data_IF_503071160442
#
_entry.id   IF_503071160442
#
_cell.length_a   1.000
_cell.length_b   1.000
_cell.length_c   1.000
_cell.angle_alpha   90.00
_cell.angle_beta   90.00
_cell.angle_gamma   90.00
#
_symmetry.space_group_name_H-M   'P 1'
#
loop_
_entity.id
_entity.type
_entity.pdbx_description
1 polymer ?
#
# COMPACT_ATOMS: atom_id res chain seq x y z
N UNK A 1 -17.49 -70.00 55.57
CA UNK A 1 -17.81 -69.06 54.73
C UNK A 1 -17.06 -67.19 54.08
N UNK A 2 -16.69 -67.27 54.93
CA UNK A 2 -15.98 -65.72 54.71
C UNK A 2 -14.43 -65.70 54.28
N UNK A 3 -13.82 -66.92 54.04
CA UNK A 3 -12.53 -67.29 53.29
C UNK A 3 -12.76 -67.33 51.91
N UNK A 4 -14.02 -67.85 51.64
CA UNK A 4 -14.43 -67.90 50.04
C UNK A 4 -14.84 -66.52 49.40
N UNK A 5 -15.76 -65.40 50.65
CA UNK A 5 -15.64 -64.26 50.23
C UNK A 5 -15.01 -63.62 49.94
N UNK A 6 -13.63 -63.42 50.78
CA UNK A 6 -12.39 -62.93 50.61
C UNK A 6 -11.93 -63.41 49.27
N UNK A 7 -11.46 -65.06 48.84
CA UNK A 7 -11.11 -65.26 47.74
C UNK A 7 -11.72 -64.57 46.73
N UNK A 8 -12.98 -64.50 46.49
CA UNK A 8 -14.24 -64.03 45.80
C UNK A 8 -13.83 -62.43 45.35
N UNK A 9 -13.83 -61.19 46.24
CA UNK A 9 -12.98 -60.25 46.11
C UNK A 9 -11.65 -59.84 45.73
N UNK A 10 -10.44 -61.04 45.95
CA UNK A 10 -9.51 -61.36 45.58
C UNK A 10 -9.24 -61.01 44.36
N UNK A 11 -10.20 -61.97 43.46
CA UNK A 11 -10.57 -62.49 42.32
C UNK A 11 -10.94 -61.37 41.32
N UNK A 12 -12.15 -60.58 41.78
CA UNK A 12 -12.91 -59.68 41.71
C UNK A 12 -11.75 -58.34 41.36
N UNK A 13 -10.93 -58.10 42.24
CA UNK A 13 -10.09 -57.36 42.58
C UNK A 13 -9.09 -57.09 41.38
N UNK A 14 -8.38 -58.84 41.34
CA UNK A 14 -7.53 -58.66 40.56
C UNK A 14 -7.57 -58.95 38.96
N UNK A 15 -9.06 -58.77 38.47
CA UNK A 15 -9.91 -58.66 37.48
C UNK A 15 -9.95 -57.24 37.28
N UNK A 16 -10.11 -56.43 38.02
CA UNK A 16 -10.65 -54.78 37.79
C UNK A 16 -8.76 -54.07 37.88
N UNK A 17 -7.80 -54.53 38.61
CA UNK A 17 -6.47 -54.39 38.06
C UNK A 17 -6.06 -54.50 36.85
N UNK A 18 -6.52 -55.97 36.41
CA UNK A 18 -5.71 -55.66 34.86
C UNK A 18 -6.54 -55.18 33.93
N UNK A 19 -7.91 -55.02 33.69
CA UNK A 19 -8.85 -53.98 32.96
C UNK A 19 -7.61 -52.68 33.14
N UNK A 20 -8.24 -52.23 34.34
CA UNK A 20 -7.45 -50.62 34.52
C UNK A 20 -5.85 -50.91 33.99
N UNK A 21 -4.90 -51.71 34.05
CA UNK A 21 -4.03 -51.51 33.85
C UNK A 21 -3.65 -51.56 32.08
N UNK A 22 -4.36 -52.31 31.81
CA UNK A 22 -4.82 -52.22 29.65
C UNK A 22 -5.38 -50.61 29.79
N UNK A 23 -5.76 -49.93 30.47
CA UNK A 23 -6.49 -49.25 29.90
C UNK A 23 -5.47 -47.60 30.17
N UNK A 24 -4.70 -47.79 31.30
CA UNK A 24 -3.66 -46.72 31.87
C UNK A 24 -2.64 -47.19 30.16
N UNK A 25 -2.34 -48.37 30.17
CA UNK A 25 -1.11 -48.56 28.83
C UNK A 25 -1.50 -48.39 27.49
N UNK A 26 -3.20 -48.37 27.10
CA UNK A 26 -4.03 -47.56 26.05
C UNK A 26 -3.50 -46.34 26.04
N UNK A 27 -4.06 -45.12 27.36
CA UNK A 27 -3.95 -43.75 27.17
C UNK A 27 -2.47 -43.61 27.12
N UNK A 28 -1.63 -44.37 27.39
CA UNK A 28 0.13 -43.94 27.73
C UNK A 28 0.64 -43.64 26.09
N UNK A 29 0.10 -44.82 25.60
CA UNK A 29 0.29 -44.82 24.59
C UNK A 29 -0.01 -43.75 23.20
N UNK A 30 -1.23 -43.48 23.66
CA UNK A 30 -2.35 -42.44 22.98
C UNK A 30 -1.56 -41.18 23.42
N UNK A 31 -1.17 -41.10 24.61
CA UNK A 31 -0.31 -39.44 24.85
C UNK A 31 1.38 -39.60 24.03
N UNK A 32 2.15 -40.72 24.07
CA UNK A 32 3.25 -40.36 23.38
C UNK A 32 2.51 -40.42 21.96
N UNK A 33 2.05 -40.50 21.83
CA UNK A 33 1.56 -40.39 19.64
C UNK A 33 1.22 -39.13 19.67
N UNK A 34 0.38 -38.49 20.47
CA UNK A 34 0.43 -37.13 20.87
C UNK A 34 0.69 -35.94 20.94
N UNK A 35 1.92 -36.54 21.94
CA UNK A 35 2.84 -35.62 22.34
C UNK A 35 4.01 -35.62 20.50
N UNK A 36 4.33 -36.69 20.14
CA UNK A 36 5.57 -36.62 18.94
C UNK A 36 4.80 -36.16 18.08
N UNK A 37 2.86 -35.87 17.59
CA UNK A 37 2.73 -35.36 16.69
C UNK A 37 2.70 -33.62 16.86
N UNK A 38 2.89 -33.77 18.32
CA UNK A 38 2.98 -32.19 18.55
C UNK A 38 4.79 -31.37 18.24
N UNK A 39 5.51 -32.32 18.44
CA UNK A 39 6.59 -31.87 18.94
C UNK A 39 7.52 -32.25 17.43
N UNK A 40 7.11 -33.19 16.98
CA UNK A 40 7.71 -33.82 15.56
C UNK A 40 8.86 -34.76 15.79
N UNK A 41 9.64 -35.02 15.11
CA UNK A 41 10.82 -35.95 15.38
C UNK A 41 12.04 -36.01 14.32
N UNK A 42 12.73 -36.65 14.00
CA UNK A 42 14.15 -37.38 12.85
C UNK A 42 13.58 -38.62 12.82
N UNK A 43 13.43 -38.45 10.97
CA UNK A 43 13.12 -39.81 10.92
C UNK A 43 14.27 -39.65 9.40
N UNK A 44 14.95 -41.58 9.58
CA UNK A 44 16.52 -42.15 8.67
C UNK A 44 15.65 -42.08 7.17
N UNK A 45 16.47 -41.25 6.48
CA UNK A 45 15.89 -41.60 4.97
C UNK A 45 16.98 -41.96 4.51
N UNK A 46 16.27 -43.03 3.54
CA UNK A 46 18.10 -43.70 2.59
C UNK A 46 18.07 -42.74 0.89
N UNK A 47 19.14 -41.20 0.70
CA UNK A 47 18.80 -41.08 -0.65
C UNK A 47 19.05 -42.78 -1.46
N UNK A 48 18.49 -41.91 -2.85
CA UNK A 48 18.43 -42.58 -4.63
C UNK A 48 19.79 -43.24 -4.71
N UNK A 49 21.74 -43.17 -3.79
CA UNK A 49 22.78 -43.54 -3.23
C UNK A 49 22.98 -44.43 -2.57
N UNK A 50 22.03 -44.69 -1.35
CA UNK A 50 22.01 -45.49 -0.77
C UNK A 50 22.18 -45.43 0.64
N UNK A 51 22.75 -44.06 0.87
CA UNK A 51 23.28 -43.90 2.17
C UNK A 51 22.00 -42.95 3.04
N UNK A 52 22.12 -43.57 3.99
CA UNK A 52 20.76 -43.22 5.49
C UNK A 52 21.05 -41.71 6.03
N UNK A 53 20.54 -41.13 5.92
CA UNK A 53 21.18 -39.09 6.31
C UNK A 53 19.59 -39.14 7.47
N UNK A 54 19.83 -38.36 8.74
CA UNK A 54 18.40 -38.21 9.62
C UNK A 54 17.65 -36.81 8.87
N UNK A 55 16.56 -36.55 8.96
CA UNK A 55 15.68 -35.63 8.36
C UNK A 55 14.72 -35.37 9.79
N UNK A 56 14.49 -33.90 9.78
CA UNK A 56 13.95 -33.30 10.81
C UNK A 56 12.47 -33.22 10.68
N UNK A 57 11.82 -33.81 10.65
CA UNK A 57 10.38 -33.87 10.53
C UNK A 57 9.32 -32.93 11.42
N UNK A 58 8.86 -31.55 10.97
CA UNK A 58 8.19 -30.85 11.58
C UNK A 58 7.08 -31.09 12.46
N UNK A 59 6.91 -30.80 13.78
CA UNK A 59 5.27 -31.46 14.72
C UNK A 59 4.58 -30.36 14.12
N UNK A 60 3.33 -30.36 14.81
CA UNK A 60 2.12 -29.61 14.05
C UNK A 60 2.61 -28.19 15.12
N UNK A 61 3.00 -28.10 16.43
CA UNK A 61 3.48 -26.86 16.74
C UNK A 61 4.54 -26.05 16.10
N UNK A 62 5.80 -26.97 15.09
CA UNK A 62 6.25 -25.76 14.35
C UNK A 62 5.92 -25.50 13.17
N UNK A 63 4.55 -26.39 12.69
CA UNK A 63 3.78 -26.05 11.93
C UNK A 63 3.61 -25.14 11.91
N UNK A 64 2.69 -25.07 12.97
CA UNK A 64 1.59 -23.53 13.22
C UNK A 64 2.08 -22.29 13.45
N UNK A 65 3.89 -21.94 13.98
CA UNK A 65 4.48 -21.04 14.20
C UNK A 65 4.81 -20.90 13.09
N UNK A 66 5.10 -21.01 11.96
CA UNK A 66 5.68 -21.27 10.86
C UNK A 66 4.40 -20.71 10.13
N UNK A 67 3.55 -21.12 9.77
CA UNK A 67 2.11 -20.71 9.37
C UNK A 67 1.63 -19.40 9.65
N UNK A 68 2.14 -18.91 11.33
CA UNK A 68 2.00 -17.42 11.59
C UNK A 68 2.90 -16.67 11.10
N UNK A 69 4.45 -17.16 11.24
CA UNK A 69 5.60 -16.23 10.22
C UNK A 69 5.16 -16.00 9.58
N UNK A 70 4.78 -16.95 8.44
CA UNK A 70 4.40 -16.54 7.16
C UNK A 70 3.22 -15.76 6.68
N UNK A 71 2.16 -15.72 7.16
CA UNK A 71 1.42 -15.22 7.44
C UNK A 71 1.77 -13.88 7.36
N UNK A 72 2.51 -12.99 8.53
CA UNK A 72 2.88 -11.72 9.09
C UNK A 72 4.15 -11.21 8.15
N UNK A 73 5.00 -12.14 7.54
CA UNK A 73 5.52 -11.44 6.11
C UNK A 73 4.93 -11.07 5.28
N UNK A 74 3.75 -12.21 4.75
CA UNK A 74 3.12 -11.68 3.55
C UNK A 74 2.19 -10.43 3.83
N UNK A 75 1.96 -10.22 4.98
CA UNK A 75 1.19 -8.93 5.00
C UNK A 75 2.10 -7.83 5.24
N UNK A 76 3.25 -7.78 5.84
CA UNK A 76 4.14 -6.90 5.92
C UNK A 76 4.84 -6.56 4.63
N UNK A 77 4.64 -7.43 4.01
CA UNK A 77 5.05 -6.85 2.18
C UNK A 77 4.04 -6.68 1.38
N UNK A 78 2.92 -6.82 1.63
CA UNK A 78 1.47 -5.94 1.74
C UNK A 78 1.39 -4.74 1.80
N UNK A 79 1.54 -4.22 3.25
CA UNK A 79 1.79 -3.51 3.93
C UNK A 79 2.79 -2.19 2.92
N UNK A 80 4.00 -2.95 2.98
CA UNK A 80 4.85 -2.05 2.25
C UNK A 80 4.54 -1.89 0.92
N UNK A 81 3.78 -2.66 -0.09
CA UNK A 81 3.56 -2.43 -1.28
C UNK A 81 2.17 -1.10 -1.55
N UNK A 82 1.32 -1.53 -0.70
CA UNK A 82 0.23 -0.57 0.09
C UNK A 82 1.02 0.86 0.01
N UNK A 83 1.82 1.16 0.71
CA UNK A 83 2.64 2.59 1.56
C UNK A 83 3.48 2.97 0.15
N UNK A 84 4.42 1.75 -0.67
CA UNK A 84 4.74 2.35 -1.85
C UNK A 84 3.43 2.85 -3.02
N UNK A 85 2.55 2.61 -3.34
CA UNK A 85 1.50 2.87 -3.96
C UNK A 85 0.64 4.20 -3.47
N UNK A 86 0.42 4.66 -2.04
CA UNK A 86 0.05 5.29 -1.74
C UNK A 86 1.16 6.88 -1.87
N UNK A 87 2.16 6.61 -1.98
CA UNK A 87 3.30 7.17 -1.85
C UNK A 87 3.84 7.46 -3.27
N UNK A 88 3.53 6.92 -4.22
CA UNK A 88 3.54 6.98 -5.73
C UNK A 88 2.29 8.04 -6.14
N UNK A 89 1.24 8.08 -5.57
CA UNK A 89 -0.15 8.49 -5.82
C UNK A 89 0.34 10.23 -5.38
N UNK A 90 1.08 10.03 -4.35
CA UNK A 90 0.84 11.51 -4.02
C UNK A 90 2.04 12.61 -4.84
N UNK A 91 3.29 11.29 -5.32
CA UNK A 91 4.20 12.32 -5.87
C UNK A 91 3.67 12.24 -7.37
N UNK A 92 2.69 11.93 -7.94
CA UNK A 92 2.12 11.80 -9.30
C UNK A 92 1.43 12.75 -9.06
N UNK A 93 0.46 13.16 -8.28
CA UNK A 93 -0.45 14.13 -8.07
C UNK A 93 0.64 15.55 -7.90
N UNK A 94 1.26 15.37 -6.95
CA UNK A 94 2.19 16.72 -6.91
C UNK A 94 2.72 17.23 -7.94
N UNK A 95 3.32 16.32 -8.63
CA UNK A 95 3.90 16.61 -9.89
C UNK A 95 3.18 17.03 -11.09
N UNK A 96 1.85 16.53 -11.18
CA UNK A 96 1.34 16.98 -11.95
C UNK A 96 0.66 18.10 -11.73
N UNK A 97 0.27 18.61 -10.38
CA UNK A 97 0.39 19.79 -9.88
C UNK A 97 1.25 21.45 -10.42
N UNK A 98 2.49 20.91 -10.27
CA UNK A 98 3.67 21.57 -10.19
C UNK A 98 3.83 22.19 -11.41
N UNK A 99 3.74 20.84 -12.58
CA UNK A 99 3.52 21.03 -14.07
C UNK A 99 2.44 22.31 -14.39
N UNK A 100 1.26 21.78 -13.90
CA UNK A 100 0.19 22.92 -14.03
C UNK A 100 0.59 24.63 -13.70
N UNK A 101 0.91 24.54 -12.65
CA UNK A 101 1.15 25.50 -11.78
C UNK A 101 2.31 26.55 -13.05
N UNK A 102 2.97 25.97 -12.86
CA UNK A 102 4.50 26.21 -13.89
C UNK A 102 3.86 26.77 -15.28
N UNK A 103 3.27 25.78 -15.67
CA UNK A 103 2.53 26.58 -17.17
C UNK A 103 1.74 27.71 -16.77
N UNK A 104 0.68 27.56 -15.73
CA UNK A 104 -0.11 28.78 -15.95
C UNK A 104 1.19 30.42 -15.54
N UNK A 105 1.99 30.19 -15.33
CA UNK A 105 3.07 31.28 -14.66
C UNK A 105 3.82 31.51 -15.55
N UNK A 106 4.11 30.59 -16.16
CA UNK A 106 4.90 30.93 -18.23
C UNK A 106 3.48 31.53 -18.59
N UNK A 107 2.14 30.79 -19.04
CA UNK A 107 1.11 31.65 -20.01
C UNK A 107 0.86 33.27 -19.38
N UNK A 108 1.04 33.37 -17.72
CA UNK A 108 0.85 35.11 -17.43
C UNK A 108 1.90 35.87 -17.58
N UNK A 109 3.09 34.77 -18.02
CA UNK A 109 4.48 35.82 -18.15
C UNK A 109 4.51 36.17 -19.85
N UNK A 110 3.79 35.06 -20.66
CA UNK A 110 3.69 35.72 -22.21
C UNK A 110 2.40 36.86 -22.35
N UNK A 111 1.86 36.55 -21.34
CA UNK A 111 0.53 38.09 -21.26
C UNK A 111 0.89 38.95 -20.86
N UNK A 112 1.86 38.91 -20.03
CA UNK A 112 2.30 40.60 -19.27
C UNK A 112 3.25 40.96 -20.67
N UNK A 113 4.20 39.94 -21.23
CA UNK A 113 4.74 40.94 -22.05
C UNK A 113 4.00 41.61 -23.23
N UNK A 114 3.02 40.61 -23.52
CA UNK A 114 2.10 41.06 -24.86
C UNK A 114 2.02 42.51 -24.06
N UNK A 115 1.56 42.64 -23.30
CA UNK A 115 0.82 43.71 -22.93
C UNK A 115 1.22 44.89 -22.57
N UNK A 116 2.96 44.52 -22.21
CA UNK A 116 4.25 45.78 -22.17
C UNK A 116 4.50 46.47 -23.55
N UNK A 117 4.35 44.93 -24.63
CA UNK A 117 4.51 45.26 -25.67
C UNK A 117 3.68 46.28 -26.82
N UNK A 118 2.11 45.99 -26.34
CA UNK A 118 0.67 46.50 -26.63
C UNK A 118 0.99 48.26 -25.62
N UNK A 119 1.65 48.57 -25.08
CA UNK A 119 1.90 49.90 -23.57
C UNK A 119 3.34 50.98 -24.95
N UNK A 120 4.21 50.10 -25.09
CA UNK A 120 4.89 50.51 -26.02
C UNK A 120 4.60 50.91 -26.92
N UNK A 121 3.84 50.02 -28.04
CA UNK A 121 3.43 50.50 -29.13
C UNK A 121 2.49 51.64 -29.03
N UNK A 122 1.56 51.66 -28.38
CA UNK A 122 0.82 53.07 -27.97
C UNK A 122 1.58 54.46 -27.38
N UNK A 123 2.93 53.75 -26.81
CA UNK A 123 3.69 55.45 -26.34
C UNK A 123 4.13 55.75 -27.31
N UNK A 124 5.36 55.15 -28.53
CA UNK A 124 5.54 55.55 -29.85
C UNK A 124 4.43 55.85 -30.69
N UNK A 125 3.85 55.41 -30.90
CA UNK A 125 2.35 56.04 -31.59
C UNK A 125 1.95 57.30 -30.92
N UNK A 126 1.76 58.03 -30.17
CA UNK A 126 2.19 58.74 -29.26
C UNK A 126 2.69 60.24 -29.43
N UNK A 127 4.17 59.81 -29.18
CA UNK A 127 5.16 60.44 -30.03
C UNK A 127 4.89 61.12 -31.29
N UNK A 128 4.62 60.24 -32.04
CA UNK A 128 4.63 60.32 -33.71
C UNK A 128 3.45 61.97 -33.83
N UNK A 129 3.71 62.46 -35.22
CA UNK A 129 3.11 63.76 -35.66
C UNK A 129 1.69 63.51 -35.57
N UNK A 130 0.60 64.12 -35.68
CA UNK A 130 -0.65 64.23 -35.69
C UNK A 130 -1.60 63.21 -37.33
N UNK A 131 -0.99 63.53 -38.05
CA UNK A 131 -1.61 62.78 -39.22
C UNK A 131 -0.93 60.97 -38.84
N UNK A 132 -0.06 60.85 -38.63
CA UNK A 132 0.44 59.47 -38.38
C UNK A 132 -0.36 58.68 -36.52
N UNK A 133 -0.60 59.55 -36.02
CA UNK A 133 -1.70 59.04 -35.16
C UNK A 133 -3.11 58.84 -35.59
N UNK A 134 -3.63 59.91 -36.47
CA UNK A 134 -4.95 59.45 -36.63
C UNK A 134 -4.79 58.52 -37.81
N UNK A 135 -3.63 57.84 -38.25
CA UNK A 135 -4.38 56.89 -39.61
C UNK A 135 -3.93 55.33 -38.78
N UNK A 136 -3.15 55.40 -37.28
CA UNK A 136 -2.74 54.42 -36.63
C UNK A 136 -3.64 53.92 -36.15
N UNK A 137 -4.91 54.93 -35.54
CA UNK A 137 -6.41 54.39 -34.95
C UNK A 137 -7.10 53.43 -35.12
N UNK A 138 -7.06 52.60 -36.58
CA UNK A 138 -7.92 51.62 -36.85
C UNK A 138 -6.68 50.20 -35.94
N UNK A 139 -5.15 50.29 -35.93
CA UNK A 139 -4.54 49.59 -35.37
C UNK A 139 -4.54 49.39 -33.90
N UNK A 140 -4.49 50.77 -33.17
CA UNK A 140 -4.68 50.91 -31.42
C UNK A 140 -6.18 50.26 -31.05
N UNK A 141 -7.29 50.54 -32.22
CA UNK A 141 -8.34 49.90 -31.75
C UNK A 141 -8.28 48.37 -31.79
N UNK A 142 -7.81 47.74 -32.93
CA UNK A 142 -7.61 46.37 -32.51
C UNK A 142 -7.03 45.96 -31.93
N UNK A 143 -5.67 46.61 -31.45
CA UNK A 143 -4.98 46.36 -30.35
C UNK A 143 -5.66 46.38 -28.86
N UNK A 144 -6.17 47.54 -28.69
CA UNK A 144 -7.41 47.55 -27.71
C UNK A 144 -8.17 46.41 -27.31
N UNK A 145 -9.23 45.96 -28.63
CA UNK A 145 -10.14 44.63 -28.45
C UNK A 145 -9.39 43.51 -27.97
N UNK A 146 -8.00 43.17 -28.53
CA UNK A 146 -7.45 41.68 -28.57
C UNK A 146 -7.07 42.02 -26.64
N UNK A 147 -6.52 43.34 -26.17
CA UNK A 147 -5.86 43.25 -24.92
C UNK A 147 -7.26 42.96 -23.91
N UNK A 148 -8.82 43.25 -24.40
CA UNK A 148 -9.65 43.38 -23.82
C UNK A 148 -10.52 41.78 -23.96
N UNK A 149 -10.23 40.92 -24.77
CA UNK A 149 -10.58 39.52 -24.58
C UNK A 149 -9.44 38.90 -24.01
N UNK A 150 -8.37 39.11 -23.94
CA UNK A 150 -7.58 38.60 -23.01
C UNK A 150 -7.17 38.93 -21.54
N UNK A 151 -7.86 39.75 -21.11
CA UNK A 151 -7.97 40.27 -19.82
C UNK A 151 -9.26 39.53 -19.17
N UNK A 152 -10.36 39.57 -20.29
CA UNK A 152 -11.72 38.66 -20.04
C UNK A 152 -11.63 37.44 -19.84
N UNK A 153 -10.73 36.26 -20.78
CA UNK A 153 -10.21 35.34 -20.46
C UNK A 153 -9.50 34.82 -19.57
N UNK A 154 -8.33 35.70 -19.15
CA UNK A 154 -7.67 35.71 -18.19
C UNK A 154 -8.24 35.60 -16.58
N UNK A 155 -9.54 36.72 -16.47
CA UNK A 155 -10.35 36.68 -15.32
C UNK A 155 -11.32 35.45 -15.26
N UNK A 156 -12.14 34.95 -16.13
CA UNK A 156 -12.37 33.74 -15.89
C UNK A 156 -11.53 32.16 -15.50
N UNK A 157 -10.17 32.59 -15.97
CA UNK A 157 -9.52 31.46 -16.04
C UNK A 157 -8.71 31.49 -13.92
N UNK A 158 -8.87 32.88 -13.64
CA UNK A 158 -8.19 33.06 -12.57
C UNK A 158 -9.35 32.42 -11.76
N UNK A 159 -10.63 33.11 -11.75
CA UNK A 159 -11.26 32.81 -10.66
C UNK A 159 -11.28 30.77 -10.47
N UNK A 160 -10.63 29.89 -11.34
CA UNK A 160 -10.52 28.18 -11.73
C UNK A 160 -9.06 28.24 -10.89
N UNK A 161 -7.95 29.25 -10.86
CA UNK A 161 -6.88 28.68 -10.41
C UNK A 161 -7.01 28.53 -8.58
N UNK A 162 -7.24 26.99 -8.46
CA UNK A 162 -7.30 27.03 -7.02
C UNK A 162 -5.19 27.49 -6.53
N UNK A 163 -5.13 27.96 -5.30
CA UNK A 163 -3.98 28.42 -5.39
C UNK A 163 -3.46 27.62 -3.78
N UNK A 164 -4.59 26.77 -3.54
CA UNK A 164 -4.31 25.96 -2.05
C UNK A 164 -2.99 24.89 -2.41
N UNK A 165 -1.94 24.98 -1.55
CA UNK A 165 -1.23 23.68 -1.47
C UNK A 165 -1.63 22.65 -0.76
N UNK A 166 -2.67 22.38 -0.31
CA UNK A 166 -2.87 21.23 0.59
C UNK A 166 -2.68 20.45 -0.89
N UNK A 167 -2.39 19.02 -0.50
CA UNK A 167 -2.17 17.81 -0.99
C UNK A 167 -3.51 16.97 -0.50
N UNK A 168 -3.89 16.16 -1.40
CA UNK A 168 -5.14 15.42 -1.17
C UNK A 168 -4.33 13.91 -0.47
N UNK A 169 -4.61 14.07 0.62
CA UNK A 169 -4.23 12.26 1.09
C UNK A 169 -5.47 12.02 1.16
N UNK A 170 -5.67 10.87 -0.10
CA UNK A 170 -6.17 10.03 -0.21
C UNK A 170 -5.74 8.64 -0.49
N UNK A 171 -5.62 7.75 0.72
CA UNK A 171 -5.27 6.59 0.62
C UNK A 171 -6.06 5.69 -0.19
N UNK A 172 -7.41 5.70 -1.23
CA UNK A 172 -8.07 5.53 -1.62
C UNK A 172 -8.52 5.45 -2.89
N UNK A 173 -8.19 4.57 -3.81
CA UNK A 173 -8.87 4.21 -5.17
C UNK A 173 -9.51 3.03 -5.09
#
# INVERSE_FOLDING_TARGET
>A
AEANQIRASILDMAHCIRTFTEEVSEYSRKLVGIVQQIEGGEQIVEDSMGMAHTEHVPGTAESARSCVRAYFADLHETLCRQEEMALSVVDAHVRERLIWLRQQQEDMTILLSQVSTACLHCEKTLQQDDCRVVLAKQEINRLLETLQKQQQQFTELADHIQLDAGIPVTFTK
#
